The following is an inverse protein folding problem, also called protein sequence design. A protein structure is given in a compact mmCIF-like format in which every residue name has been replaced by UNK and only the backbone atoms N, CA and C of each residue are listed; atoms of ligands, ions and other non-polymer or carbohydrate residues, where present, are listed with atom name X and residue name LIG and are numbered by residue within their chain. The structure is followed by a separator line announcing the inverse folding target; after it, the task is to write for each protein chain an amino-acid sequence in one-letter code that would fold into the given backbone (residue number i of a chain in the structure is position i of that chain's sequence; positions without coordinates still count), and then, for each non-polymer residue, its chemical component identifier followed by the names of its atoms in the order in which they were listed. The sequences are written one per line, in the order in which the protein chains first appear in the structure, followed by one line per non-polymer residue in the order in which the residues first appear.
data_IF_836150324971
#
_entry.id   IF_836150324971
#
_cell.length_a   1.000
_cell.length_b   1.000
_cell.length_c   1.000
_cell.angle_alpha   90.00
_cell.angle_beta   90.00
_cell.angle_gamma   90.00
#
_symmetry.space_group_name_H-M   'P 1'
#
loop_
_entity.id
_entity.type
_entity.pdbx_description
1 polymer ?
#
# COMPACT_ATOMS: atom_id res chain seq x y z
N UNK A 1 44.73 22.77 -37.38
CA UNK A 1 43.06 21.70 -38.23
C UNK A 1 42.99 20.81 -37.80
N UNK A 2 44.09 19.85 -37.32
CA UNK A 2 44.08 18.53 -36.93
C UNK A 2 43.89 18.86 -35.23
N UNK A 3 44.52 19.51 -34.92
CA UNK A 3 43.83 19.37 -32.89
C UNK A 3 42.68 19.56 -32.94
N UNK A 4 41.95 20.64 -33.43
CA UNK A 4 40.63 20.84 -33.33
C UNK A 4 39.80 19.77 -33.98
N UNK A 5 40.24 18.90 -34.62
CA UNK A 5 39.30 17.50 -35.22
C UNK A 5 39.08 17.02 -34.07
N UNK A 6 40.90 16.63 -33.85
CA UNK A 6 40.63 15.57 -32.57
C UNK A 6 39.49 16.19 -31.43
N UNK A 7 39.50 17.46 -31.02
CA UNK A 7 38.95 18.01 -29.69
C UNK A 7 37.39 17.28 -30.08
N UNK A 8 36.94 18.07 -31.50
CA UNK A 8 36.14 17.45 -32.36
C UNK A 8 35.24 15.85 -32.29
N UNK A 9 35.92 14.70 -32.24
CA UNK A 9 36.31 13.72 -32.18
C UNK A 9 35.78 12.72 -31.11
N UNK A 10 36.76 13.42 -29.97
CA UNK A 10 36.47 13.37 -28.61
C UNK A 10 35.67 13.74 -27.83
N UNK A 11 34.67 14.70 -28.49
CA UNK A 11 33.24 15.27 -27.60
C UNK A 11 31.86 14.48 -28.35
N UNK A 12 32.53 14.28 -29.66
CA UNK A 12 31.30 13.34 -29.81
C UNK A 12 31.13 11.93 -29.74
N UNK A 13 32.22 11.35 -29.17
CA UNK A 13 32.43 10.01 -28.64
C UNK A 13 31.44 10.30 -27.58
N UNK A 14 32.20 11.32 -26.55
CA UNK A 14 31.73 11.29 -25.18
C UNK A 14 30.47 11.12 -25.49
N UNK A 15 29.66 11.96 -25.74
CA UNK A 15 28.27 12.58 -26.23
C UNK A 15 27.35 10.87 -26.57
N UNK A 16 28.19 10.10 -27.82
CA UNK A 16 27.48 8.78 -28.24
C UNK A 16 27.56 7.55 -26.95
N UNK A 17 28.26 7.65 -26.07
CA UNK A 17 28.73 6.62 -24.86
C UNK A 17 27.57 7.02 -23.94
N UNK A 18 27.13 8.28 -23.31
CA UNK A 18 26.14 8.91 -22.60
C UNK A 18 24.65 9.01 -23.60
N UNK A 19 24.93 8.57 -24.57
CA UNK A 19 23.04 8.88 -25.17
C UNK A 19 22.84 7.51 -25.33
N UNK A 20 24.15 6.47 -25.52
CA UNK A 20 24.06 4.68 -25.25
C UNK A 20 23.31 4.71 -23.68
N UNK A 21 24.09 5.21 -22.78
CA UNK A 21 23.81 4.56 -21.69
C UNK A 21 22.18 5.53 -21.43
N UNK A 22 22.12 6.36 -21.76
CA UNK A 22 21.14 7.20 -21.63
C UNK A 22 19.69 6.16 -22.14
N UNK A 23 20.14 5.34 -23.29
CA UNK A 23 19.23 4.87 -23.99
C UNK A 23 18.98 3.63 -23.16
N UNK A 24 19.98 2.98 -22.99
CA UNK A 24 19.94 1.33 -21.96
C UNK A 24 19.21 1.94 -20.87
N UNK A 25 19.07 2.92 -20.09
CA UNK A 25 18.70 3.48 -18.89
C UNK A 25 16.97 3.27 -19.24
N UNK A 26 16.85 3.69 -20.10
CA UNK A 26 15.32 4.13 -20.87
C UNK A 26 14.64 2.45 -21.08
N UNK A 27 15.31 2.33 -21.79
CA UNK A 27 15.08 0.88 -22.32
C UNK A 27 15.10 -0.19 -21.24
N UNK A 28 15.81 -0.19 -20.27
CA UNK A 28 15.74 -1.20 -19.16
C UNK A 28 14.59 -0.75 -18.10
N UNK A 29 14.76 0.66 -17.65
CA UNK A 29 13.40 0.95 -17.23
C UNK A 29 12.17 0.50 -17.90
N UNK A 30 11.47 0.88 -18.98
CA UNK A 30 10.56 0.50 -19.74
C UNK A 30 10.53 -1.38 -19.43
N UNK A 31 11.70 -1.79 -19.40
CA UNK A 31 11.47 -3.31 -19.14
C UNK A 31 11.18 -3.59 -17.85
N UNK A 32 11.97 -2.78 -16.52
CA UNK A 32 11.24 -3.25 -15.36
C UNK A 32 9.67 -3.07 -15.24
N UNK A 33 9.27 -2.15 -15.85
CA UNK A 33 7.23 -1.43 -15.80
C UNK A 33 6.90 -2.87 -16.21
N UNK A 34 7.50 -3.37 -17.47
CA UNK A 34 6.81 -4.37 -17.82
C UNK A 34 6.98 -6.19 -17.51
N UNK A 35 8.16 -6.24 -16.81
CA UNK A 35 8.49 -7.61 -16.36
C UNK A 35 7.87 -7.61 -15.19
N UNK A 36 7.49 -9.14 -15.06
CA UNK A 36 6.37 -10.10 -14.78
C UNK A 36 6.96 -10.06 -12.90
N UNK A 37 5.58 -10.28 -12.02
CA UNK A 37 5.99 -10.50 -11.52
C UNK A 37 5.08 -11.48 -10.25
N UNK A 38 5.49 -12.09 -9.21
CA UNK A 38 4.78 -13.20 -8.45
C UNK A 38 3.99 -12.67 -7.46
N UNK A 39 2.86 -12.54 -8.16
CA UNK A 39 1.54 -12.06 -7.33
C UNK A 39 1.07 -12.87 -5.91
N UNK A 40 0.55 -12.46 -5.08
CA UNK A 40 0.01 -13.38 -3.78
C UNK A 40 -1.30 -13.91 -4.35
N UNK A 41 -1.93 -15.20 -4.03
CA UNK A 41 -3.25 -15.11 -4.13
C UNK A 41 -3.49 -16.49 -2.28
N UNK A 42 -3.74 -15.70 -1.79
CA UNK A 42 -4.17 -16.18 -0.02
C UNK A 42 -5.28 -16.65 -0.39
N UNK A 43 -5.76 -17.66 -0.10
CA UNK A 43 -7.27 -18.83 0.25
C UNK A 43 -7.10 -18.97 1.56
N UNK A 44 -8.35 -18.44 2.26
CA UNK A 44 -9.12 -19.14 3.36
C UNK A 44 -10.26 -19.92 3.54
N UNK A 45 -9.62 -21.27 4.11
CA UNK A 45 -11.01 -22.46 4.29
C UNK A 45 -11.12 -22.27 5.23
N UNK A 46 -12.54 -22.49 5.47
CA UNK A 46 -12.99 -22.86 6.51
C UNK A 46 -14.43 -23.79 6.70
N UNK A 47 -14.17 -24.77 7.52
CA UNK A 47 -13.48 -24.88 9.18
C UNK A 47 -12.41 -25.45 8.63
N UNK A 48 -11.08 -24.81 9.74
CA UNK A 48 -10.18 -25.35 9.01
C UNK A 48 -9.76 -26.50 9.21
N UNK A 49 -8.92 -28.02 8.05
CA UNK A 49 -8.81 -28.61 7.88
C UNK A 49 -8.96 -29.85 9.17
N UNK A 50 -9.93 -30.62 9.12
CA UNK A 50 -9.80 -31.30 10.84
C UNK A 50 -10.33 -31.10 11.93
N UNK A 51 -11.40 -29.94 11.57
CA UNK A 51 -11.61 -29.03 12.77
C UNK A 51 -13.35 -28.51 12.95
N UNK A 52 -13.89 -29.17 13.81
CA UNK A 52 -15.41 -28.79 13.42
C UNK A 52 -15.66 -27.60 13.42
N UNK A 53 -16.68 -26.82 13.08
CA UNK A 53 -17.08 -25.41 12.28
C UNK A 53 -17.04 -24.98 13.91
N UNK A 54 -16.81 -23.54 13.91
CA UNK A 54 -16.66 -22.56 14.68
C UNK A 54 -16.59 -21.06 14.61
N UNK A 55 -17.47 -20.28 15.01
CA UNK A 55 -17.62 -19.01 14.62
C UNK A 55 -16.43 -18.51 14.64
N UNK A 56 -15.71 -17.84 13.40
CA UNK A 56 -14.50 -16.90 12.94
C UNK A 56 -14.26 -15.52 12.54
N UNK A 57 -14.02 -14.57 13.49
CA UNK A 57 -13.34 -13.50 13.03
C UNK A 57 -12.71 -13.56 12.18
N UNK A 58 -12.79 -12.42 10.95
CA UNK A 58 -11.99 -12.97 9.70
C UNK A 58 -12.78 -11.21 8.99
N UNK A 59 -11.91 -10.14 8.92
CA UNK A 59 -11.95 -8.72 9.04
C UNK A 59 -10.95 -8.70 7.94
N UNK A 60 -11.67 -9.19 6.41
CA UNK A 60 -10.73 -8.70 5.12
C UNK A 60 -10.84 -7.44 4.79
N UNK A 61 -9.06 -7.07 4.32
CA UNK A 61 -8.78 -5.78 3.63
C UNK A 61 -8.56 -5.85 2.36
N UNK A 62 -9.22 -5.65 1.15
CA UNK A 62 -10.68 -5.01 1.21
C UNK A 62 -11.44 -5.52 2.22
N UNK A 63 -12.99 -5.33 1.85
CA UNK A 63 -14.06 -5.91 2.94
C UNK A 63 -14.07 -7.23 1.70
N UNK A 64 -14.19 -7.03 0.85
CA UNK A 64 -14.48 -8.08 -0.50
C UNK A 64 -13.58 -9.28 -0.54
N UNK A 65 -13.69 -10.21 -0.94
CA UNK A 65 -12.70 -11.32 -1.24
C UNK A 65 -12.61 -10.86 -3.02
N UNK A 66 -12.29 -11.30 -3.59
CA UNK A 66 -12.52 -11.89 -5.43
C UNK A 66 -13.36 -12.94 -5.48
N UNK A 67 -13.19 -13.81 -4.93
CA UNK A 67 -14.52 -15.22 -4.91
C UNK A 67 -14.70 -15.85 -3.50
N UNK A 68 -15.69 -16.18 -3.34
CA UNK A 68 -16.52 -16.78 -2.17
C UNK A 68 -17.10 -17.99 -2.87
N UNK A 69 -16.63 -19.63 -2.63
CA UNK A 69 -17.36 -20.61 -2.69
C UNK A 69 -17.92 -20.89 -1.31
N UNK A 70 -18.93 -21.01 -1.37
CA UNK A 70 -19.54 -22.09 -0.21
C UNK A 70 -20.36 -22.94 -0.10
N UNK A 71 -20.31 -23.97 0.50
CA UNK A 71 -21.31 -25.55 0.67
C UNK A 71 -21.91 -25.58 1.83
N UNK A 72 -23.08 -25.61 1.65
CA UNK A 72 -24.08 -25.89 2.63
C UNK A 72 -25.01 -27.39 2.83
N UNK A 73 -24.65 -28.07 3.59
CA UNK A 73 -25.78 -29.47 3.34
C UNK A 73 -26.69 -29.04 3.66
N UNK A 74 -28.18 -29.88 3.19
CA UNK A 74 -29.25 -29.79 3.90
C UNK A 74 -29.75 -30.26 4.97
N UNK A 75 -28.78 -30.92 5.58
CA UNK A 75 -28.57 -32.13 6.95
C UNK A 75 -28.19 -30.50 8.14
N UNK A 76 -27.07 -29.55 7.57
CA UNK A 76 -27.33 -28.79 8.72
C UNK A 76 -28.04 -27.40 8.31
N UNK A 77 -29.35 -27.46 7.30
CA UNK A 77 -30.46 -26.80 7.27
C UNK A 77 -31.71 -27.26 8.01
N UNK A 78 -32.21 -28.63 7.90
CA UNK A 78 -32.88 -29.38 8.43
C UNK A 78 -32.11 -29.68 10.24
N UNK A 79 -30.85 -29.48 10.07
CA UNK A 79 -30.98 -29.63 12.08
C UNK A 79 -31.26 -28.08 12.55
N UNK A 80 -30.74 -27.06 11.90
CA UNK A 80 -31.54 -25.37 12.38
C UNK A 80 -32.67 -25.18 12.46
N UNK A 81 -33.61 -26.17 11.37
CA UNK A 81 -34.68 -25.61 11.12
C UNK A 81 -35.98 -26.40 12.00
N UNK A 82 -35.30 -27.52 12.76
CA UNK A 82 -35.74 -27.76 14.05
C UNK A 82 -35.46 -27.02 15.28
N UNK A 83 -34.69 -25.83 15.19
CA UNK A 83 -34.79 -24.77 16.18
C UNK A 83 -36.28 -23.97 16.33
N UNK A 84 -36.42 -23.43 17.62
CA UNK A 84 -37.71 -23.11 17.40
C UNK A 84 -37.85 -22.06 16.44
N UNK A 85 -36.86 -20.92 16.38
CA UNK A 85 -36.91 -19.85 15.44
C UNK A 85 -35.83 -20.31 14.09
N UNK A 86 -35.78 -21.49 13.88
CA UNK A 86 -34.53 -21.55 12.92
C UNK A 86 -33.66 -21.42 13.31
N UNK A 87 -32.16 -21.07 12.15
CA UNK A 87 -30.84 -20.61 12.09
C UNK A 87 -30.28 -20.43 10.69
N UNK A 88 -29.07 -19.99 11.05
CA UNK A 88 -27.82 -18.91 10.20
C UNK A 88 -27.06 -20.26 10.15
N UNK A 89 -26.95 -20.72 8.63
CA UNK A 89 -26.29 -22.17 8.76
C UNK A 89 -24.50 -21.26 7.95
N UNK A 90 -24.67 -20.12 7.53
CA UNK A 90 -23.75 -19.52 7.30
C UNK A 90 -23.74 -17.78 7.35
N UNK A 91 -23.34 -16.71 7.86
CA UNK A 91 -23.36 -15.53 8.23
C UNK A 91 -21.77 -15.34 7.75
N UNK A 92 -21.54 -13.91 6.86
CA UNK A 92 -20.45 -13.38 6.76
C UNK A 92 -20.33 -11.85 7.41
N UNK A 93 -20.82 -11.32 7.82
CA UNK A 93 -20.74 -10.17 8.82
C UNK A 93 -22.13 -10.29 9.84
N UNK A 94 -21.47 -9.76 10.78
CA UNK A 94 -22.46 -9.70 12.39
C UNK A 94 -23.83 -9.74 11.96
N UNK A 95 -24.52 -10.21 12.91
CA UNK A 95 -26.12 -9.89 12.62
C UNK A 95 -26.22 -8.59 13.00
N UNK A 96 -26.04 -8.35 13.73
CA UNK A 96 -26.16 -5.99 13.95
C UNK A 96 -25.02 -5.51 12.47
N UNK A 97 -24.91 -5.88 12.28
CA UNK A 97 -24.15 -5.13 10.73
C UNK A 97 -25.27 -4.72 9.36
N UNK A 98 -25.45 -3.61 9.64
CA UNK A 98 -26.61 -3.46 8.50
C UNK A 98 -27.30 -2.09 9.75
N UNK A 99 -27.89 -0.73 8.58
CA UNK A 99 -28.56 0.05 9.18
C UNK A 99 -30.13 -0.84 9.58
N UNK A 100 -30.91 -0.35 10.59
CA UNK A 100 -32.10 -0.73 10.87
C UNK A 100 -33.08 -0.79 9.02
N UNK A 101 -33.98 -1.83 9.03
CA UNK A 101 -34.56 -1.67 7.71
C UNK A 101 -33.88 -1.77 6.40
N UNK A 102 -32.19 -1.96 5.86
CA UNK A 102 -30.86 -2.37 5.32
C UNK A 102 -30.88 -4.21 5.30
N UNK A 103 -30.92 -4.82 3.93
CA UNK A 103 -30.56 -6.22 3.78
C UNK A 103 -28.87 -5.91 3.91
N UNK A 104 -27.94 -6.46 5.28
CA UNK A 104 -26.85 -7.02 5.16
C UNK A 104 -26.15 -7.18 3.50
N UNK A 105 -24.82 -6.14 3.38
CA UNK A 105 -23.90 -6.79 2.50
C UNK A 105 -23.16 -7.75 2.20
N UNK A 106 -22.98 -8.99 3.45
CA UNK A 106 -22.32 -9.97 3.58
C UNK A 106 -23.84 -11.02 2.75
N UNK A 107 -22.80 -12.26 3.11
CA UNK A 107 -23.71 -13.42 2.81
C UNK A 107 -24.91 -14.18 4.00
N UNK A 108 -25.75 -14.13 4.07
CA UNK A 108 -26.71 -15.28 4.68
C UNK A 108 -27.16 -16.38 4.29
N UNK A 109 -26.84 -17.38 4.90
CA UNK A 109 -27.68 -18.07 4.26
C UNK A 109 -28.57 -18.89 5.75
N UNK A 110 -29.70 -18.80 5.55
CA UNK A 110 -30.55 -19.10 6.81
C UNK A 110 -31.95 -20.01 6.31
N UNK A 111 -32.28 -20.85 7.21
CA UNK A 111 -33.59 -21.36 7.48
C UNK A 111 -34.63 -21.51 8.67
N UNK A 112 -35.88 -20.82 8.24
CA UNK A 112 -36.81 -20.74 9.17
C UNK A 112 -38.23 -21.09 8.70
N UNK A 113 -38.60 -22.26 9.31
CA UNK A 113 -40.18 -22.97 9.54
C UNK A 113 -39.71 -23.59 7.63
N UNK A 114 -39.37 -24.14 7.40
CA UNK A 114 -39.06 -25.11 5.97
C UNK A 114 -38.53 -24.55 4.82
N UNK A 115 -38.39 -23.14 5.32
CA UNK A 115 -37.96 -21.95 3.86
C UNK A 115 -36.48 -21.99 4.20
N UNK A 116 -35.84 -22.07 3.15
CA UNK A 116 -34.54 -21.63 2.54
C UNK A 116 -34.30 -20.40 2.02
N UNK A 117 -33.71 -19.22 2.64
CA UNK A 117 -33.07 -18.34 2.08
C UNK A 117 -32.12 -17.88 1.47
N UNK A 118 -31.70 -17.27 0.93
CA UNK A 118 -30.14 -17.21 0.41
C UNK A 118 -30.16 -15.45 0.59
N UNK A 119 -29.16 -14.74 1.22
CA UNK A 119 -29.21 -13.41 0.61
C UNK A 119 -27.90 -13.11 0.86
N UNK A 120 -27.19 -12.11 -0.56
CA UNK A 120 -25.86 -11.60 -0.90
C UNK A 120 -26.06 -10.38 -0.92
N UNK A 121 -24.83 -9.61 -0.73
CA UNK A 121 -24.71 -8.08 -1.13
C UNK A 121 -26.17 -7.16 -1.59
N UNK A 122 -27.18 -7.42 0.03
CA UNK A 122 -27.93 -6.66 -0.47
C UNK A 122 -29.69 -7.18 -0.87
N UNK A 123 -29.35 -8.20 -1.12
CA UNK A 123 -30.40 -8.81 -2.47
C UNK A 123 -30.77 -10.21 -1.86
N UNK A 124 -31.85 -10.60 -1.75
CA UNK A 124 -32.51 -12.12 -1.80
C UNK A 124 -32.21 -12.48 -3.03
N UNK A 125 -31.48 -13.90 -3.00
CA UNK A 125 -31.64 -15.03 -4.31
C UNK A 125 -31.99 -15.86 -4.80
N UNK A 126 -32.45 -16.62 -3.31
CA UNK A 126 -33.13 -17.68 -3.45
C UNK A 126 -33.77 -18.00 -2.00
N UNK A 127 -35.56 -18.09 -2.30
CA UNK A 127 -35.95 -18.26 -1.25
C UNK A 127 -37.19 -19.85 -1.79
N UNK A 128 -36.98 -20.48 -1.21
CA UNK A 128 -37.98 -21.94 -1.60
C UNK A 128 -37.99 -22.78 0.27
N UNK A 129 -39.05 -23.63 -0.61
CA UNK A 129 -39.37 -24.54 0.44
C UNK A 129 -38.40 -25.75 0.48
N UNK A 130 -37.41 -26.03 1.66
CA UNK A 130 -36.09 -27.20 1.93
C UNK A 130 -36.57 -28.23 1.17
N UNK A 131 -36.15 -28.70 0.54
CA UNK A 131 -36.40 -30.03 0.28
C UNK A 131 -36.22 -31.19 0.64
N UNK A 132 -36.97 -32.39 0.88
CA UNK A 132 -36.91 -33.64 1.37
C UNK A 132 -35.97 -34.29 1.05
N UNK A 133 -35.12 -34.77 1.77
CA UNK A 133 -33.48 -35.75 1.24
C UNK A 133 -32.45 -35.00 1.89
N UNK A 134 -31.23 -35.98 0.99
CA UNK A 134 -29.94 -34.90 1.24
C UNK A 134 -29.73 -34.19 -0.53
N UNK A 135 -29.42 -32.98 -0.05
CA UNK A 135 -28.98 -32.16 -1.00
C UNK A 135 -27.98 -31.39 -0.61
N UNK A 136 -27.20 -30.41 -1.34
CA UNK A 136 -26.31 -29.34 -1.18
C UNK A 136 -26.51 -27.81 -1.95
N UNK A 137 -26.52 -27.01 -0.98
CA UNK A 137 -26.82 -25.57 -1.64
C UNK A 137 -24.96 -25.24 -1.85
N UNK A 138 -24.66 -24.80 -3.42
CA UNK A 138 -23.70 -23.94 -3.21
C UNK A 138 -23.48 -22.98 -3.46
N UNK A 139 -23.12 -22.01 -2.55
CA UNK A 139 -23.32 -20.29 -3.23
C UNK A 139 -21.87 -20.01 -3.81
N UNK A 140 -21.29 -19.63 -4.78
CA UNK A 140 -20.62 -18.99 -5.90
C UNK A 140 -20.31 -17.94 -5.88
N UNK A 141 -19.60 -16.95 -5.63
CA UNK A 141 -19.19 -15.34 -5.56
C UNK A 141 -18.16 -15.39 -6.61
N UNK A 142 -18.08 -14.42 -7.52
CA UNK A 142 -17.20 -13.89 -8.63
C UNK A 142 -17.33 -12.64 -8.76
N UNK A 143 -16.32 -12.55 -9.98
CA UNK A 143 -16.94 -10.94 -10.54
C UNK A 143 -17.56 -11.21 -11.64
N UNK A 144 -18.49 -12.42 -11.66
CA UNK A 144 -19.56 -12.14 -12.54
C UNK A 144 -21.23 -12.07 -12.13
N UNK A 145 -20.78 -11.96 -10.87
CA UNK A 145 -21.47 -11.92 -9.42
C UNK A 145 -21.98 -13.20 -8.78
N UNK A 146 -23.30 -13.59 -8.23
CA UNK A 146 -23.85 -14.30 -7.10
C UNK A 146 -24.32 -15.64 -7.99
N UNK A 147 -24.42 -16.63 -7.42
CA UNK A 147 -24.61 -17.82 -8.14
C UNK A 147 -25.17 -18.88 -6.88
N UNK A 148 -26.49 -19.59 -6.71
CA UNK A 148 -26.90 -20.57 -5.95
C UNK A 148 -27.15 -21.85 -6.99
N UNK A 149 -26.31 -22.96 -6.72
CA UNK A 149 -26.39 -24.01 -7.35
C UNK A 149 -26.89 -24.85 -6.25
N UNK A 150 -28.27 -25.80 -6.21
CA UNK A 150 -28.12 -27.39 -5.73
C UNK A 150 -28.17 -28.28 -6.41
N UNK A 151 -26.90 -29.32 -5.72
CA UNK A 151 -26.61 -30.42 -6.72
C UNK A 151 -26.04 -30.06 -8.06
N UNK A 152 -25.43 -29.06 -8.13
CA UNK A 152 -24.79 -28.71 -9.60
C UNK A 152 -26.19 -28.27 -10.08
N UNK A 153 -27.52 -27.77 -9.83
CA UNK A 153 -28.61 -27.70 -10.64
C UNK A 153 -29.09 -25.82 -10.18
N UNK A 154 -28.50 -24.85 -10.97
CA UNK A 154 -28.88 -23.64 -11.12
C UNK A 154 -30.28 -23.33 -10.26
N UNK A 155 -30.35 -22.55 -9.40
CA UNK A 155 -31.28 -22.09 -8.55
C UNK A 155 -31.98 -20.79 -8.51
N UNK A 156 -30.46 -19.97 -8.33
CA UNK A 156 -30.47 -17.99 -8.28
C UNK A 156 -29.38 -17.69 -8.44
N UNK A 157 -29.51 -16.12 -9.04
CA UNK A 157 -28.49 -15.79 -9.63
C UNK A 157 -28.52 -13.90 -9.32
N UNK A 158 -27.70 -13.54 -9.13
CA UNK A 158 -27.83 -11.74 -9.13
C UNK A 158 -26.36 -10.99 -9.46
N UNK A 159 -26.72 -10.81 -10.29
CA UNK A 159 -25.95 -9.27 -10.65
C UNK A 159 -25.10 -8.61 -9.61
N UNK A 160 -24.54 -8.82 -9.09
CA UNK A 160 -24.30 -8.64 -7.48
C UNK A 160 -22.71 -8.76 -7.23
N UNK A 161 -21.93 -7.26 -6.12
CA UNK A 161 -20.65 -7.69 -5.68
C UNK A 161 -20.42 -8.73 -4.85
N UNK A 162 -19.29 -9.48 -4.82
CA UNK A 162 -19.01 -10.70 -3.65
C UNK A 162 -19.43 -9.94 -2.82
N UNK A 163 -19.81 -10.81 -1.51
CA UNK A 163 -20.28 -10.65 -0.50
C UNK A 163 -19.14 -10.10 0.40
N UNK A 164 -19.51 -8.98 1.15
CA UNK A 164 -18.62 -8.31 2.37
C UNK A 164 -18.29 -9.88 3.44
N UNK A 165 -16.92 -9.50 3.91
CA UNK A 165 -16.53 -10.39 5.06
C UNK A 165 -15.95 -10.23 6.26
N UNK A 166 -16.77 -10.37 7.17
CA UNK A 166 -15.64 -9.78 8.69
C UNK A 166 -15.35 -10.94 9.41
N UNK A 167 -16.31 -12.11 8.87
CA UNK A 167 -16.80 -13.24 9.76
C UNK A 167 -17.24 -13.99 9.12
N UNK A 168 -17.45 -15.71 9.63
CA UNK A 168 -17.67 -16.78 9.13
C UNK A 168 -18.34 -17.22 10.14
N UNK A 169 -19.87 -17.32 10.52
CA UNK A 169 -20.47 -17.55 11.28
C UNK A 169 -21.42 -18.40 11.41
N UNK A 170 -21.66 -19.49 12.32
CA UNK A 170 -23.26 -20.47 12.38
C UNK A 170 -23.60 -20.67 13.37
N UNK A 171 -24.70 -20.94 13.54
CA UNK A 171 -25.89 -21.20 14.70
C UNK A 171 -25.53 -22.62 14.99
N UNK A 172 -24.82 -23.44 14.40
CA UNK A 172 -24.78 -24.81 14.45
C UNK A 172 -22.84 -24.86 15.16
N UNK A 173 -22.62 -24.00 15.53
CA UNK A 173 -20.92 -24.21 16.31
C UNK A 173 -20.86 -24.86 17.26
N UNK A 174 -19.81 -25.87 16.79
CA UNK A 174 -19.21 -26.82 17.19
C UNK A 174 -20.21 -28.67 17.54
N UNK A 175 -21.33 -28.59 16.23
CA UNK A 175 -22.39 -29.62 16.28
C UNK A 175 -22.40 -30.29 15.51
N UNK A 176 -22.11 -31.40 15.25
CA UNK A 176 -21.75 -32.42 14.53
C UNK A 176 -22.86 -32.00 13.32
N UNK A 177 -24.02 -31.78 13.13
CA UNK A 177 -24.90 -31.10 12.11
C UNK A 177 -24.07 -30.43 11.61
N UNK A 178 -23.02 -29.28 11.78
CA UNK A 178 -22.07 -28.76 11.02
C UNK A 178 -21.40 -29.38 9.76
N UNK A 179 -21.68 -30.87 9.85
CA UNK A 179 -20.14 -32.12 9.20
C UNK A 179 -20.87 -31.51 7.12
N UNK A 180 -19.91 -31.42 7.02
CA UNK A 180 -19.90 -30.75 5.37
C UNK A 180 -19.96 -29.09 5.00
N UNK A 181 -20.33 -28.35 5.95
CA UNK A 181 -20.51 -26.97 6.16
C UNK A 181 -18.64 -26.51 5.53
N UNK A 182 -18.45 -25.70 4.16
CA UNK A 182 -17.08 -25.24 4.00
C UNK A 182 -17.77 -24.40 3.43
N UNK A 183 -16.34 -23.26 3.47
CA UNK A 183 -16.25 -21.86 2.64
C UNK A 183 -14.48 -21.97 2.37
N UNK A 184 -14.52 -21.60 0.78
CA UNK A 184 -13.30 -21.42 0.71
C UNK A 184 -13.33 -19.73 -0.29
N UNK A 185 -12.59 -18.81 0.09
CA UNK A 185 -12.66 -17.64 -0.51
C UNK A 185 -11.10 -17.24 -0.90
N UNK A 186 -11.09 -16.40 -2.00
CA UNK A 186 -9.81 -16.11 -2.36
C UNK A 186 -9.72 -13.97 -2.28
N UNK A 187 -8.79 -14.15 -1.14
CA UNK A 187 -8.93 -12.55 -0.33
C UNK A 187 -8.02 -11.83 -1.79
N UNK A 188 -8.37 -10.28 -1.63
CA UNK A 188 -7.73 -9.36 -2.75
C UNK A 188 -6.54 -9.04 -2.02
N UNK A 189 -5.23 -9.76 -2.47
CA UNK A 189 -4.20 -9.40 -2.33
C UNK A 189 -3.62 -8.99 -3.58
N UNK A 190 -3.91 -8.22 -4.69
CA UNK A 190 -3.62 -7.32 -5.57
C UNK A 190 -2.10 -6.70 -5.86
N UNK A 191 -2.02 -6.40 -4.69
CA UNK A 191 -0.85 -5.18 -4.39
C UNK A 191 0.25 -6.16 -3.61
N UNK A 192 0.10 -7.77 -3.05
CA UNK A 192 1.44 -8.00 -2.26
C UNK A 192 1.88 -9.23 -3.71
N UNK A 193 3.13 -8.11 -3.99
CA UNK A 193 3.77 -9.22 -5.26
C UNK A 193 5.39 -9.26 -4.62
N UNK A 194 6.03 -9.96 -5.31
CA UNK A 194 7.77 -10.23 -5.04
C UNK A 194 7.73 -9.88 -6.59
N UNK A 195 9.13 -9.30 -6.57
CA UNK A 195 9.57 -9.03 -8.15
C UNK A 195 10.47 -10.19 -8.65
N UNK A 196 9.84 -10.66 -9.99
CA UNK A 196 10.82 -11.93 -10.06
C UNK A 196 11.88 -11.72 -10.70
N UNK A 197 13.44 -12.31 -10.50
CA UNK A 197 14.66 -12.54 -11.36
C UNK A 197 14.88 -11.95 -12.23
N UNK A 198 13.95 -11.59 -13.20
CA UNK A 198 14.06 -11.02 -14.68
C UNK A 198 14.13 -9.23 -14.25
N UNK A 199 13.00 -9.24 -13.73
CA UNK A 199 12.65 -7.79 -12.86
C UNK A 199 13.70 -7.17 -12.54
N UNK A 200 14.22 -8.02 -10.97
CA UNK A 200 15.83 -7.62 -10.57
C UNK A 200 16.17 -7.33 -11.42
N UNK A 201 16.96 -8.12 -12.17
CA UNK A 201 18.14 -8.00 -13.38
C UNK A 201 17.81 -6.58 -13.64
N UNK A 202 16.82 -6.10 -14.50
CA UNK A 202 16.41 -5.19 -15.34
C UNK A 202 16.67 -3.67 -13.97
N UNK A 203 16.03 -4.00 -13.06
CA UNK A 203 16.73 -2.98 -11.89
C UNK A 203 17.99 -3.01 -11.71
N UNK A 204 18.81 -3.91 -11.73
CA UNK A 204 20.70 -3.69 -11.97
C UNK A 204 21.00 -2.91 -12.57
N UNK A 205 20.51 -3.25 -13.87
CA UNK A 205 20.79 -2.84 -15.56
C UNK A 205 20.52 -1.26 -15.58
N UNK A 206 19.32 -1.08 -14.86
CA UNK A 206 18.45 0.53 -15.20
C UNK A 206 20.00 0.96 -14.29
N UNK A 207 19.77 0.61 -12.83
CA UNK A 207 20.72 1.32 -12.09
C UNK A 207 22.50 1.48 -12.39
N UNK A 208 23.11 0.36 -12.83
CA UNK A 208 24.22 0.54 -13.39
C UNK A 208 24.76 1.30 -13.86
N UNK A 209 23.57 1.12 -15.78
CA UNK A 209 23.64 2.35 -16.74
C UNK A 209 23.46 4.02 -16.11
N UNK A 210 22.51 4.20 -15.21
CA UNK A 210 22.43 5.79 -14.49
C UNK A 210 23.51 6.00 -13.63
N UNK A 211 23.75 5.11 -12.75
CA UNK A 211 25.10 5.66 -11.88
C UNK A 211 26.15 5.61 -12.99
N UNK A 212 26.68 4.81 -13.92
CA UNK A 212 27.77 4.98 -15.20
C UNK A 212 27.30 6.35 -16.04
N UNK A 213 26.44 6.43 -15.93
CA UNK A 213 25.83 7.50 -16.88
C UNK A 213 26.23 9.41 -15.97
N UNK A 214 25.54 9.03 -15.00
CA UNK A 214 25.99 10.25 -13.68
C UNK A 214 27.40 10.43 -13.71
N UNK A 215 28.19 9.27 -13.35
CA UNK A 215 29.32 9.41 -13.19
C UNK A 215 30.39 10.32 -14.07
N UNK A 216 29.62 9.39 -15.32
CA UNK A 216 30.67 9.68 -16.55
C UNK A 216 30.36 11.34 -16.88
N UNK A 217 29.25 11.68 -16.72
CA UNK A 217 28.63 13.06 -16.63
C UNK A 217 29.43 13.74 -16.20
N UNK A 218 29.25 13.22 -14.38
CA UNK A 218 30.39 14.46 -13.60
C UNK A 218 31.37 14.38 -13.76
N UNK A 219 32.24 13.76 -14.60
CA UNK A 219 33.73 13.49 -14.33
C UNK A 219 33.97 14.52 -15.94
N UNK A 220 33.39 13.98 -16.89
CA UNK A 220 33.42 15.07 -18.14
C UNK A 220 32.77 16.42 -18.31
N UNK A 221 32.05 16.91 -17.83
CA UNK A 221 31.00 18.18 -17.86
C UNK A 221 30.83 18.72 -16.50
N UNK A 222 31.17 18.13 -14.87
CA UNK A 222 30.43 18.48 -14.16
C UNK A 222 31.35 18.94 -12.34
N UNK A 223 32.42 17.87 -12.31
CA UNK A 223 32.69 17.84 -11.56
C UNK A 223 33.38 19.08 -10.83
N UNK A 224 34.24 19.85 -11.81
CA UNK A 224 35.17 21.54 -11.56
C UNK A 224 34.07 22.84 -10.83
N UNK A 225 33.01 22.68 -11.27
CA UNK A 225 31.90 23.93 -11.10
C UNK A 225 31.26 23.57 -9.42
N UNK A 226 31.05 22.34 -8.98
CA UNK A 226 30.81 22.02 -7.87
C UNK A 226 31.82 22.50 -6.53
N UNK A 227 32.92 21.75 -6.64
CA UNK A 227 34.17 21.68 -5.76
C UNK A 227 34.62 23.29 -5.50
N UNK A 228 34.35 24.46 -6.73
CA UNK A 228 34.63 25.53 -6.90
C UNK A 228 33.76 26.42 -5.61
N UNK A 229 32.00 25.53 -5.29
CA UNK A 229 31.05 26.64 -4.97
C UNK A 229 31.19 25.89 -3.24
N UNK A 230 31.59 24.66 -3.22
CA UNK A 230 32.09 24.28 -1.87
C UNK A 230 33.16 24.89 -1.44
N UNK A 231 34.52 25.07 -1.66
CA UNK A 231 34.94 25.78 -1.22
C UNK A 231 34.97 27.71 -1.03
N UNK A 232 33.97 27.96 -1.58
CA UNK A 232 33.48 29.34 -1.48
C UNK A 232 32.46 29.32 -0.07
N UNK A 233 31.59 28.42 0.13
CA UNK A 233 30.83 28.04 0.87
C UNK A 233 32.03 28.77 2.05
N UNK A 234 31.04 29.41 3.03
CA UNK A 234 32.11 30.14 4.82
C UNK A 234 30.91 29.48 5.60
N UNK A 235 31.29 28.91 6.68
CA UNK A 235 30.19 28.76 7.42
C UNK A 235 29.92 30.40 8.77
N UNK A 236 28.99 30.43 8.76
CA UNK A 236 28.22 31.98 9.73
C UNK A 236 27.78 31.43 10.79
N UNK A 237 27.27 32.49 11.69
CA UNK A 237 26.77 32.75 12.48
C UNK A 237 25.24 32.27 12.58
N UNK A 238 24.71 32.82 11.51
CA UNK A 238 22.87 32.06 11.10
C UNK A 238 23.10 30.80 10.38
N UNK A 239 24.31 30.07 9.92
CA UNK A 239 24.41 28.28 9.72
C UNK A 239 24.06 27.46 11.00
N UNK A 240 24.77 28.12 12.48
CA UNK A 240 24.43 27.51 13.96
C UNK A 240 23.60 28.05 14.12
N UNK A 241 22.67 29.55 14.24
CA UNK A 241 21.41 29.43 14.44
C UNK A 241 20.20 28.65 14.37
N UNK A 242 20.42 28.45 12.57
CA UNK A 242 19.29 27.52 12.23
C UNK A 242 19.66 26.26 12.60
N UNK A 243 20.56 25.54 13.05
CA UNK A 243 20.84 24.35 13.57
C UNK A 243 20.34 24.47 14.99
N UNK A 244 20.57 25.24 15.96
CA UNK A 244 20.34 25.23 17.00
C UNK A 244 18.58 25.51 17.29
N UNK A 245 18.00 26.22 16.04
CA UNK A 245 16.58 26.83 16.45
C UNK A 245 15.53 24.71 15.60
N UNK A 246 16.49 24.28 14.45
CA UNK A 246 16.03 23.48 14.12
C UNK A 246 16.15 22.10 15.07
N UNK A 247 16.89 21.85 16.17
CA UNK A 247 17.62 20.97 17.03
C UNK A 247 16.37 20.78 17.96
N UNK A 248 15.45 22.48 18.72
CA UNK A 248 14.90 22.62 19.68
C UNK A 248 13.47 22.35 18.86
N UNK A 249 13.56 23.11 17.61
CA UNK A 249 11.81 22.30 17.15
C UNK A 249 11.53 21.20 16.73
N UNK A 250 12.40 20.39 16.97
CA UNK A 250 12.21 18.57 16.76
C UNK A 250 11.17 18.33 17.47
N UNK A 251 11.25 19.11 19.13
CA UNK A 251 10.65 18.92 20.38
C UNK A 251 9.39 19.66 20.05
N UNK A 252 9.27 20.67 20.08
CA UNK A 252 8.40 22.00 20.13
C UNK A 252 7.23 22.02 18.57
N UNK A 253 7.86 21.40 17.73
CA UNK A 253 6.89 21.52 16.46
C UNK A 253 5.63 20.99 17.09
N UNK A 254 4.51 21.82 16.44
CA UNK A 254 3.13 21.27 16.43
C UNK A 254 3.37 19.95 15.69
N UNK A 255 2.49 19.13 15.75
CA UNK A 255 2.29 17.98 15.28
C UNK A 255 0.73 18.12 14.19
N UNK A 256 1.02 17.61 12.56
CA UNK A 256 0.16 17.59 11.62
C UNK A 256 -1.19 16.31 12.18
N UNK A 257 -2.27 16.61 11.48
CA UNK A 257 -3.24 15.00 11.76
C UNK A 257 -2.31 14.27 10.81
N UNK A 258 -1.68 14.50 9.68
CA UNK A 258 -1.34 13.22 8.70
C UNK A 258 0.27 12.97 9.11
N UNK A 259 1.06 13.53 10.31
CA UNK A 259 1.81 12.91 10.83
C UNK A 259 1.81 11.00 11.48
N UNK A 260 0.53 10.93 12.19
CA UNK A 260 0.42 9.86 12.72
C UNK A 260 -0.21 9.10 11.53
N UNK A 261 -0.41 9.75 9.94
CA UNK A 261 -0.91 8.61 8.99
C UNK A 261 0.16 8.34 8.12
N UNK A 262 1.22 9.15 7.87
CA UNK A 262 2.14 8.89 7.56
C UNK A 262 3.23 7.45 8.21
N UNK A 263 2.93 7.75 9.56
CA UNK A 263 4.00 6.65 10.72
C UNK A 263 2.90 5.52 10.51
N UNK A 264 1.43 5.76 10.58
CA UNK A 264 0.97 4.28 10.52
C UNK A 264 1.01 3.45 9.17
N UNK A 265 1.42 4.24 7.80
CA UNK A 265 1.88 3.42 6.32
C UNK A 265 2.97 2.98 6.60
N UNK A 266 3.80 4.24 7.03
CA UNK A 266 5.04 3.64 6.80
C UNK A 266 5.35 2.24 8.08
N UNK A 267 5.19 2.04 8.97
CA UNK A 267 5.01 0.86 10.42
C UNK A 267 4.09 0.05 9.84
N UNK A 268 3.09 -0.20 8.90
CA UNK A 268 1.98 -1.19 8.59
C UNK A 268 2.95 -1.82 6.93
N UNK A 269 3.44 -1.29 6.59
CA UNK A 269 4.27 -1.78 5.39
C UNK A 269 5.07 -2.66 5.68
N UNK A 270 5.93 -2.94 7.02
CA UNK A 270 6.74 -3.98 7.73
C UNK A 270 5.98 -5.54 7.38
N UNK A 271 4.68 -5.30 7.50
CA UNK A 271 3.85 -6.45 8.06
C UNK A 271 3.19 -6.58 6.85
N UNK A 272 2.97 -5.66 6.43
CA UNK A 272 1.75 -6.23 4.93
C UNK A 272 3.04 -6.23 3.71
N UNK A 273 3.83 -6.35 3.60
CA UNK A 273 4.80 -5.58 2.84
C UNK A 273 4.65 -4.65 1.68
N UNK A 274 3.92 -3.93 1.60
CA UNK A 274 4.23 -2.65 0.84
C UNK A 274 3.41 -1.86 1.45
N UNK A 275 3.43 -0.32 0.87
CA UNK A 275 2.80 0.77 1.50
C UNK A 275 1.49 1.10 0.90
N UNK A 276 0.49 0.70 1.73
CA UNK A 276 -0.39 0.94 1.69
C UNK A 276 -1.70 2.16 1.91
N UNK A 277 -2.71 2.45 1.62
CA UNK A 277 -3.61 3.66 2.77
C UNK A 277 -4.29 2.62 3.77
N UNK A 278 -3.14 2.79 4.94
CA UNK A 278 -4.14 1.87 6.25
C UNK A 278 -5.04 2.64 6.76
N UNK A 279 -5.33 4.02 6.61
CA UNK A 279 -6.67 5.43 7.21
C UNK A 279 -7.91 4.86 6.52
N UNK A 280 -7.69 4.89 5.39
CA UNK A 280 -9.00 5.04 4.57
C UNK A 280 -8.63 4.01 2.84
N UNK A 281 -9.77 4.51 1.32
CA UNK A 281 -9.50 3.22 0.71
C UNK A 281 -9.28 2.24 0.72
N UNK A 282 -10.08 1.71 1.37
CA UNK A 282 -9.25 0.25 1.34
C UNK A 282 -8.13 -0.67 1.44
N UNK A 283 -7.48 0.31 1.96
CA UNK A 283 -5.74 -0.06 2.10
C UNK A 283 -4.86 -0.22 0.05
N UNK A 284 -5.49 0.50 -0.61
CA UNK A 284 -5.13 0.57 -1.79
C UNK A 284 -3.19 1.00 -1.80
N UNK A 285 -2.89 0.47 -2.32
CA UNK A 285 -1.16 0.87 -2.49
C UNK A 285 -1.17 2.45 -3.09
N UNK A 286 -0.49 2.92 -1.91
CA UNK A 286 0.14 4.67 -2.40
C UNK A 286 0.90 4.85 -3.42
N UNK A 287 1.66 3.92 -4.23
CA UNK A 287 2.00 3.68 -5.39
C UNK A 287 1.24 4.56 -6.39
N UNK A 288 2.08 5.81 -7.50
CA UNK A 288 3.81 5.59 -7.32
C UNK A 288 4.24 6.78 -6.44
N UNK A 289 3.46 7.41 -5.16
CA UNK A 289 3.56 8.54 -4.20
C UNK A 289 4.43 7.60 -2.80
N UNK A 290 5.21 6.72 -2.81
CA UNK A 290 5.55 6.12 -1.89
C UNK A 290 7.11 6.85 -1.01
N UNK A 291 7.91 7.31 -1.17
CA UNK A 291 9.27 6.92 -1.49
C UNK A 291 9.59 7.68 0.00
N UNK A 292 8.68 8.44 0.60
CA UNK A 292 9.07 8.99 1.44
C UNK A 292 8.45 7.98 2.28
N UNK A 293 7.57 7.47 2.97
CA UNK A 293 7.25 6.62 3.48
C UNK A 293 7.44 5.14 3.80
N UNK A 294 8.83 4.86 2.55
CA UNK A 294 9.51 3.65 2.46
C UNK A 294 11.02 4.23 3.21
N UNK A 295 11.19 5.53 3.12
CA UNK A 295 12.27 5.80 3.99
C UNK A 295 12.10 6.20 5.69
N UNK A 296 10.69 6.59 5.65
CA UNK A 296 10.35 6.50 7.04
C UNK A 296 9.98 5.48 7.60
N UNK A 297 9.83 4.19 6.98
CA UNK A 297 9.64 2.74 6.98
C UNK A 297 11.54 2.50 7.78
N UNK A 298 12.04 2.45 6.61
CA UNK A 298 13.58 2.33 6.92
C UNK A 298 14.06 2.99 8.32
N UNK A 299 13.64 3.79 8.18
CA UNK A 299 14.43 5.05 9.46
C UNK A 299 13.41 4.76 10.71
N UNK A 300 12.41 4.16 11.00
CA UNK A 300 11.92 3.91 11.60
C UNK A 300 12.09 2.25 12.22
N UNK A 301 12.71 1.41 11.18
CA UNK A 301 13.24 -0.23 12.18
C UNK A 301 14.28 -0.35 12.31
N UNK A 302 15.15 1.27 12.23
CA UNK A 302 16.61 1.23 12.97
C UNK A 302 16.74 2.04 14.15
N UNK A 303 15.88 2.68 14.70
CA UNK A 303 16.01 3.55 15.61
C UNK A 303 14.35 3.75 16.45
N UNK A 304 13.75 3.33 15.93
CA UNK A 304 12.31 3.31 16.47
C UNK A 304 10.88 3.86 15.83
N UNK A 305 9.82 3.87 16.33
CA UNK A 305 8.73 4.47 15.35
C UNK A 305 7.89 5.92 16.39
N UNK A 306 9.30 6.13 17.63
CA UNK A 306 8.84 7.07 18.54
C UNK A 306 9.02 8.36 17.48
N UNK A 307 7.99 9.59 17.70
CA UNK A 307 7.63 11.33 16.96
C UNK A 307 9.05 11.67 16.75
N UNK A 308 9.73 11.95 18.04
CA UNK A 308 11.09 12.84 17.81
C UNK A 308 12.04 11.81 17.49
N UNK A 309 11.89 10.76 17.40
CA UNK A 309 13.26 9.85 16.58
C UNK A 309 12.71 10.34 14.81
N UNK A 310 10.89 9.92 14.40
CA UNK A 310 11.16 10.00 12.92
C UNK A 310 11.49 11.44 12.46
N UNK A 311 10.84 12.54 13.75
CA UNK A 311 11.15 14.12 12.98
C UNK A 311 12.66 14.17 12.61
N UNK A 312 13.43 13.14 12.77
CA UNK A 312 15.15 13.55 12.87
C UNK A 312 15.14 13.38 10.99
N UNK A 313 14.30 12.77 10.27
CA UNK A 313 14.42 12.68 8.90
C UNK A 313 13.83 13.71 8.31
N UNK A 314 12.84 14.47 8.67
CA UNK A 314 12.07 15.96 8.03
C UNK A 314 13.30 17.11 8.49
N UNK A 315 13.76 16.67 9.51
CA UNK A 315 15.46 17.31 10.06
C UNK A 315 16.30 17.73 8.80
N UNK A 316 16.33 16.12 8.61
CA UNK A 316 17.87 16.02 8.03
C UNK A 316 17.85 17.01 6.56
N UNK A 317 16.20 16.68 6.00
CA UNK A 317 16.28 17.29 4.85
C UNK A 317 15.70 19.03 4.87
N UNK A 318 15.47 19.03 6.28
CA UNK A 318 15.73 20.74 6.32
C UNK A 318 16.90 21.14 6.26
N UNK A 319 17.83 20.68 7.24
CA UNK A 319 19.11 21.07 6.93
C UNK A 319 20.08 21.08 6.04
N UNK A 320 19.82 19.85 4.92
CA UNK A 320 20.14 19.39 3.23
C UNK A 320 19.78 20.69 2.54
N UNK A 321 18.67 21.17 2.61
CA UNK A 321 17.56 21.82 1.73
C UNK A 321 18.58 23.54 2.56
N UNK A 322 18.68 23.68 3.12
CA UNK A 322 19.27 24.88 3.68
C UNK A 322 20.86 24.76 3.04
N UNK A 323 21.61 23.79 3.12
CA UNK A 323 22.77 23.74 2.63
C UNK A 323 22.60 24.21 0.99
N UNK A 324 21.89 23.53 0.12
CA UNK A 324 21.89 23.55 -1.22
C UNK A 324 21.58 24.95 -1.26
N UNK A 325 20.32 25.46 -0.13
CA UNK A 325 20.21 27.40 -0.91
C UNK A 325 21.63 28.18 -0.53
N UNK A 326 22.40 27.91 0.47
CA UNK A 326 23.19 28.57 0.87
C UNK A 326 24.61 28.56 0.17
N UNK A 327 24.28 26.87 -0.97
CA UNK A 327 25.15 26.96 -1.99
C UNK A 327 25.25 27.73 -3.03
N UNK A 328 23.70 28.01 -3.63
CA UNK A 328 22.63 28.30 -4.77
C UNK A 328 23.07 29.84 -4.50
N UNK A 329 23.10 30.57 -3.47
CA UNK A 329 23.44 31.67 -2.86
C UNK A 329 24.74 32.25 -3.07
N UNK A 330 26.11 31.43 -2.74
CA UNK A 330 26.70 31.54 -2.64
C UNK A 330 27.59 31.96 -4.81
N UNK A 331 26.63 30.28 -5.49
CA UNK A 331 26.88 30.02 -6.57
C UNK A 331 26.12 30.90 -8.04
N UNK A 332 24.88 31.38 -7.65
CA UNK A 332 24.02 31.74 -8.37
C UNK A 332 23.85 33.13 -8.35
N UNK A 333 24.78 34.05 -7.73
CA UNK A 333 24.14 35.17 -7.53
C UNK A 333 25.17 36.32 -7.58
N UNK A 334 26.60 35.69 -7.90
CA UNK A 334 27.41 36.71 -7.87
C UNK A 334 28.15 36.84 -5.99
N UNK A 335 29.58 37.93 -6.27
CA UNK A 335 30.13 37.68 -4.86
C UNK A 335 29.02 39.07 -4.09
N UNK A 336 28.10 39.64 -4.52
CA UNK A 336 27.58 40.63 -4.57
C UNK A 336 26.37 40.37 -3.08
N UNK A 337 25.71 39.27 -3.25
CA UNK A 337 24.61 38.42 -2.71
C UNK A 337 25.44 37.40 -1.66
N UNK A 338 26.69 37.22 -1.86
CA UNK A 338 27.17 36.41 -0.61
C UNK A 338 27.72 37.15 0.69
N UNK A 339 26.50 37.92 1.08
CA UNK A 339 27.01 38.74 2.39
C UNK A 339 26.59 38.53 3.78
N UNK A 340 27.16 38.77 4.99
CA UNK A 340 26.28 38.28 5.93
C UNK A 340 24.81 38.51 5.87
N UNK A 341 24.55 39.86 5.43
CA UNK A 341 23.33 40.93 5.77
C UNK A 341 22.24 39.10 4.74
N UNK A 342 22.28 39.13 3.36
CA UNK A 342 21.65 38.04 2.84
C UNK A 342 21.68 37.06 3.16
N UNK A 343 22.82 36.30 4.23
CA UNK A 343 22.74 35.18 4.88
C UNK A 343 21.69 35.26 5.65
N UNK A 344 21.56 35.93 6.52
CA UNK A 344 20.23 36.26 7.00
C UNK A 344 18.72 36.25 6.93
N UNK A 345 19.18 36.91 6.05
CA UNK A 345 17.98 37.52 4.92
C UNK A 345 17.21 36.13 4.81
N UNK A 346 18.14 35.34 4.29
CA UNK A 346 17.99 33.45 3.51
C UNK A 346 17.57 32.93 4.89
N UNK A 347 17.89 32.65 5.65
CA UNK A 347 17.82 32.40 7.53
C UNK A 347 16.19 32.90 7.26
N UNK A 348 15.89 33.51 7.72
CA UNK A 348 14.39 34.54 7.92
C UNK A 348 13.50 34.37 7.50
N UNK A 349 13.47 34.20 5.85
CA UNK A 349 12.58 33.46 4.81
C UNK A 349 12.33 32.11 4.93
N UNK A 350 13.80 31.38 5.08
CA UNK A 350 13.60 29.88 5.35
C UNK A 350 12.52 29.47 6.66
N UNK A 351 13.36 29.46 7.37
CA UNK A 351 12.77 29.65 9.06
C UNK A 351 11.14 30.51 9.16
N UNK A 352 10.73 31.24 8.51
CA UNK A 352 9.08 31.47 8.38
C UNK A 352 8.56 30.40 7.45
N UNK A 353 8.88 29.65 6.35
CA UNK A 353 8.22 28.97 5.76
C UNK A 353 8.15 27.57 6.85
N UNK A 354 9.74 26.97 7.01
CA UNK A 354 10.11 26.29 7.65
C UNK A 354 9.62 25.59 9.24
N UNK A 355 9.67 26.75 9.45
CA UNK A 355 8.49 26.21 11.26
C UNK A 355 7.50 25.62 11.47
N UNK A 356 6.54 26.59 10.22
CA UNK A 356 5.02 25.86 10.52
C UNK A 356 4.70 24.60 9.57
N UNK A 357 5.81 24.28 8.46
CA UNK A 357 5.59 23.15 8.24
C UNK A 357 6.80 21.98 7.75
N UNK A 358 7.43 22.48 7.82
CA UNK A 358 8.80 21.49 7.67
C UNK A 358 9.14 20.45 8.75
N UNK A 359 8.72 20.42 9.54
CA UNK A 359 8.77 19.49 10.85
C UNK A 359 7.82 17.76 10.90
N UNK A 360 6.82 18.31 10.30
CA UNK A 360 5.94 17.28 9.94
C UNK A 360 6.29 15.87 9.12
N UNK A 361 5.92 14.85 9.33
CA UNK A 361 6.39 13.10 8.34
C UNK A 361 5.72 13.73 7.52
N UNK A 362 4.94 14.46 6.49
CA UNK A 362 4.78 14.64 5.10
C UNK A 362 5.72 15.26 4.58
N UNK A 363 5.22 15.06 3.19
CA UNK A 363 6.79 14.97 1.81
C UNK A 363 7.19 16.56 1.45
N UNK A 364 5.81 17.37 1.80
CA UNK A 364 6.55 18.92 1.28
C UNK A 364 8.13 19.38 2.14
#
# INVERSE_FOLDING_TARGET
MLAAADVQRSVTSRAGVLAGLAMLTLVASVGVLLAPVIAQDPVVSWPPAGQPAHSTVLPLVPYRPLSLTARIPCAALSALDRQPDGGDALRTLPATAGKPGQLSQGLVVAVRGDVVQVTASGRTLLREVLPAGGCTYQVLADAGGVRILRDGVPRGSASVQVPEVSELATDLESQPAAGGLAVSLHTDARYESTPTALKVGLLVVCAAALLMLLGLAWRWFGGQAITAATARLRLRVADAVLVAVSAVWVLLAPTNFDDSWYLLMARGANATGSVGNAIYMFNVTENPFVASQYVLQLWGSLGGWGLVWMRLVPLAYGLLTWLLLRLFLVTGFGRELGTSRATWALLLAYLLWWLPYGMTLRPE
#
